data_IF_741384773843
#
_entry.id   IF_741384773843
#
_cell.length_a   1.000
_cell.length_b   1.000
_cell.length_c   1.000
_cell.angle_alpha   90.00
_cell.angle_beta   90.00
_cell.angle_gamma   90.00
#
_symmetry.space_group_name_H-M   'P 1'
#
loop_
_entity.id
_entity.type
_entity.pdbx_description
1 polymer ?
#
# COMPACT_ATOMS: atom_id res chain seq x y z
N UNK A 1 8.14 9.31 -11.65
CA UNK A 1 6.80 9.27 -11.13
C UNK A 1 6.08 8.56 -11.84
N UNK A 2 5.14 7.84 -11.13
CA UNK A 2 4.18 7.51 -12.63
C UNK A 2 3.58 7.75 -14.35
N UNK A 3 3.57 9.06 -13.83
CA UNK A 3 3.04 10.10 -14.62
C UNK A 3 4.10 10.88 -15.67
N UNK A 4 5.74 10.51 -15.34
CA UNK A 4 6.73 11.57 -15.47
C UNK A 4 7.58 10.08 -16.48
N UNK A 5 7.93 10.74 -17.62
CA UNK A 5 9.02 9.97 -18.73
C UNK A 5 10.05 9.59 -17.62
N UNK A 6 10.73 8.69 -17.54
CA UNK A 6 11.58 7.89 -17.04
C UNK A 6 12.73 8.79 -17.58
N UNK A 7 13.48 10.07 -16.24
CA UNK A 7 14.50 10.81 -16.56
C UNK A 7 15.88 10.51 -15.98
N UNK A 8 16.89 9.47 -16.24
CA UNK A 8 18.45 9.07 -15.91
C UNK A 8 18.97 10.48 -15.24
N UNK A 9 18.95 11.66 -15.10
CA UNK A 9 19.10 12.80 -14.46
C UNK A 9 18.44 12.32 -13.15
N UNK A 10 17.67 11.91 -12.61
CA UNK A 10 17.10 11.40 -10.91
C UNK A 10 18.19 10.52 -10.94
N UNK A 11 18.72 9.32 -11.56
CA UNK A 11 19.86 8.12 -11.23
C UNK A 11 20.96 8.77 -10.13
N UNK A 12 21.74 10.04 -10.78
CA UNK A 12 22.61 11.23 -10.22
C UNK A 12 21.65 11.72 -8.87
N UNK A 13 21.20 11.85 -8.96
CA UNK A 13 20.55 12.23 -7.02
C UNK A 13 20.53 10.95 -6.13
N UNK A 14 21.31 12.13 -5.24
CA UNK A 14 21.67 11.29 -4.08
C UNK A 14 19.93 10.82 -2.90
N UNK A 15 19.49 11.45 -3.51
CA UNK A 15 17.73 11.21 -3.04
C UNK A 15 16.66 11.44 -3.80
N UNK A 16 15.61 10.89 -3.97
CA UNK A 16 15.16 10.39 -5.49
C UNK A 16 13.26 10.39 -4.87
N UNK A 17 12.56 11.30 -5.02
CA UNK A 17 10.92 11.08 -5.34
C UNK A 17 10.68 10.38 -6.09
N UNK A 18 9.26 9.27 -5.12
CA UNK A 18 8.99 8.36 -5.85
C UNK A 18 7.47 8.38 -5.66
N UNK A 19 6.75 8.88 -6.45
CA UNK A 19 5.36 9.22 -6.35
C UNK A 19 4.72 8.42 -7.72
N UNK A 20 3.24 8.00 -7.00
CA UNK A 20 1.95 7.69 -7.61
C UNK A 20 0.97 8.77 -7.12
N UNK A 21 0.63 9.60 -8.12
CA UNK A 21 -0.15 10.84 -7.82
C UNK A 21 -1.77 10.23 -7.63
N UNK A 22 -2.26 8.96 -8.02
CA UNK A 22 -3.65 8.65 -8.10
C UNK A 22 -3.20 6.62 -7.98
N UNK A 23 -2.99 6.15 -6.49
CA UNK A 23 -2.95 4.60 -6.38
C UNK A 23 -4.35 4.22 -6.37
N UNK A 24 -4.63 3.13 -7.68
CA UNK A 24 -6.02 3.06 -8.02
C UNK A 24 -6.64 4.00 -9.03
N UNK A 25 -6.08 4.56 -9.86
CA UNK A 25 -6.69 4.97 -11.38
C UNK A 25 -8.17 4.48 -11.15
N UNK A 26 -8.00 3.39 -11.74
CA UNK A 26 -9.67 3.08 -11.96
C UNK A 26 -10.63 2.94 -10.93
N UNK A 27 -10.21 2.51 -9.60
CA UNK A 27 -11.19 3.27 -8.66
C UNK A 27 -11.74 4.51 -8.49
N UNK A 28 -10.76 5.76 -8.87
CA UNK A 28 -10.82 7.13 -8.87
C UNK A 28 -11.41 7.60 -10.21
N UNK A 29 -11.46 6.88 -10.65
CA UNK A 29 -12.71 7.24 -12.10
C UNK A 29 -13.77 6.62 -12.41
N UNK A 30 -13.79 5.43 -11.30
CA UNK A 30 -15.26 4.79 -11.15
C UNK A 30 -15.99 5.19 -9.33
N UNK A 31 -15.15 6.50 -8.97
CA UNK A 31 -16.20 7.24 -8.01
C UNK A 31 -15.68 6.45 -6.78
N UNK A 32 -15.36 5.51 -6.44
CA UNK A 32 -14.54 4.95 -5.04
C UNK A 32 -13.76 5.57 -4.56
N UNK A 33 -13.54 5.41 -2.95
CA UNK A 33 -13.38 5.98 -2.34
C UNK A 33 -11.72 5.51 -1.65
N UNK A 34 -11.44 4.48 -2.32
CA UNK A 34 -10.47 3.52 -1.50
C UNK A 34 -9.27 4.12 -2.69
N UNK A 35 -8.70 5.03 -2.81
CA UNK A 35 -7.52 5.40 -3.51
C UNK A 35 -6.35 6.18 -3.03
N UNK A 36 -5.53 6.45 -3.23
CA UNK A 36 -4.54 7.49 -2.23
C UNK A 36 -3.26 7.81 -3.33
N UNK A 37 -2.66 8.98 -2.94
CA UNK A 37 -1.52 9.98 -3.54
C UNK A 37 -0.61 9.02 -2.71
N UNK A 38 0.29 8.59 -3.09
CA UNK A 38 1.69 7.91 -2.64
C UNK A 38 3.12 8.39 -2.90
N UNK A 39 4.16 8.70 -2.05
CA UNK A 39 5.09 9.71 -1.89
C UNK A 39 6.14 8.32 -0.83
N UNK A 40 6.97 8.58 -1.72
CA UNK A 40 8.32 7.98 -1.34
C UNK A 40 9.67 9.06 -1.30
N UNK A 41 10.43 9.25 -0.05
CA UNK A 41 11.58 9.38 -0.41
C UNK A 41 12.98 8.11 -0.14
N UNK A 42 13.62 8.16 -1.15
CA UNK A 42 14.30 6.97 -1.27
C UNK A 42 15.96 7.36 -1.54
N UNK A 43 16.61 6.65 -0.72
CA UNK A 43 18.12 7.14 -0.42
C UNK A 43 18.82 5.43 -1.04
N UNK A 44 19.71 5.70 -2.33
CA UNK A 44 20.47 4.33 -1.53
C UNK A 44 19.45 2.95 -1.63
N UNK A 45 18.14 2.61 -2.56
CA UNK A 45 16.95 1.85 -2.38
C UNK A 45 16.80 1.73 -1.35
N UNK A 46 16.50 2.58 -0.19
CA UNK A 46 16.25 2.46 0.74
C UNK A 46 15.18 3.99 1.06
N UNK A 47 13.68 3.46 2.21
CA UNK A 47 12.90 5.02 1.72
C UNK A 47 13.37 5.15 3.07
N UNK A 48 13.45 6.54 3.14
CA UNK A 48 13.57 7.29 4.41
C UNK A 48 12.47 7.54 4.52
N UNK A 49 11.13 8.38 4.26
CA UNK A 49 10.19 8.53 4.61
C UNK A 49 9.01 8.38 3.39
N UNK A 50 7.65 7.58 4.02
CA UNK A 50 6.86 6.77 3.18
C UNK A 50 5.39 8.02 3.68
N UNK A 51 4.43 8.56 2.74
CA UNK A 51 3.16 8.93 2.81
C UNK A 51 2.43 8.07 1.64
N UNK A 52 1.24 7.46 2.63
CA UNK A 52 -0.19 7.59 1.67
C UNK A 52 -1.32 8.92 2.36
N UNK A 53 -1.42 9.99 1.04
CA UNK A 53 -2.56 10.57 1.35
C UNK A 53 -3.91 9.90 0.87
N UNK A 54 -4.68 9.89 1.37
CA UNK A 54 -6.01 9.18 1.39
C UNK A 54 -7.23 10.12 1.28
N UNK A 55 -7.28 10.88 0.29
CA UNK A 55 -8.46 12.07 0.56
C UNK A 55 -9.88 11.66 0.67
N UNK A 56 -10.15 10.94 -0.38
CA UNK A 56 -11.83 10.43 0.13
C UNK A 56 -12.22 9.76 1.38
N UNK A 57 -11.17 9.25 2.05
CA UNK A 57 -11.15 8.54 3.50
C UNK A 57 -10.64 9.72 4.69
N UNK A 58 -9.98 10.72 4.27
CA UNK A 58 -9.82 11.72 5.44
C UNK A 58 -8.74 10.54 6.08
N UNK A 59 -8.00 10.24 5.45
CA UNK A 59 -6.79 9.27 5.72
C UNK A 59 -5.30 9.90 5.76
N UNK A 60 -4.59 10.24 6.47
CA UNK A 60 -3.04 10.75 5.60
C UNK A 60 -2.63 9.21 6.91
N UNK A 61 -1.74 8.38 6.28
CA UNK A 61 -0.30 7.13 6.95
C UNK A 61 0.88 8.15 6.43
N UNK A 62 1.34 7.51 7.57
CA UNK A 62 3.00 8.39 7.50
C UNK A 62 4.17 7.07 8.08
N UNK A 63 5.22 7.17 7.58
CA UNK A 63 6.54 6.18 8.25
C UNK A 63 7.67 6.85 8.34
N UNK A 64 8.50 6.97 9.71
CA UNK A 64 9.94 6.86 9.42
C UNK A 64 10.23 5.66 9.72
N UNK A 65 11.82 5.35 9.25
CA UNK A 65 12.76 4.62 9.51
C UNK A 65 12.50 4.44 11.26
N UNK A 66 12.49 3.34 11.94
CA UNK A 66 12.57 2.97 13.39
C UNK A 66 12.17 3.98 14.31
N UNK A 67 10.67 4.36 13.52
CA UNK A 67 9.87 5.06 14.29
C UNK A 67 8.76 4.92 14.43
N UNK A 68 8.52 3.51 13.71
CA UNK A 68 6.72 2.96 13.71
C UNK A 68 6.05 3.88 12.28
N UNK A 69 4.83 3.35 12.01
CA UNK A 69 3.95 4.17 11.27
C UNK A 69 2.64 4.53 11.72
N UNK A 70 1.83 5.56 11.49
CA UNK A 70 0.97 6.40 12.33
C UNK A 70 -0.19 6.25 10.81
N UNK A 71 -1.23 6.72 11.71
CA UNK A 71 -2.33 7.16 10.58
C UNK A 71 -3.11 8.19 11.99
N UNK A 72 -3.58 9.67 10.77
CA UNK A 72 -3.77 10.85 11.50
C UNK A 72 -3.15 10.96 12.67
N UNK A 73 -1.84 11.11 12.69
CA UNK A 73 -0.84 11.23 14.32
C UNK A 73 -1.11 10.14 14.88
N UNK A 74 -2.25 8.86 15.07
CA UNK A 74 -2.14 7.90 15.68
C UNK A 74 -0.89 6.84 15.22
N UNK A 75 -0.19 6.59 16.07
CA UNK A 75 0.71 5.22 16.10
C UNK A 75 -0.13 3.67 15.28
N UNK A 76 -0.07 3.23 14.46
CA UNK A 76 -0.93 1.70 14.34
C UNK A 76 0.42 0.86 13.96
N UNK A 77 -0.46 -0.56 14.62
CA UNK A 77 0.06 -1.72 14.16
C UNK A 77 -0.50 -2.71 13.24
N UNK A 78 0.46 -3.79 13.11
CA UNK A 78 -0.74 -4.69 12.52
C UNK A 78 -1.40 -5.50 13.47
N UNK A 79 -2.32 -6.51 13.18
CA UNK A 79 -3.41 -6.87 14.05
C UNK A 79 -3.06 -8.55 14.31
N UNK A 80 -3.11 -9.03 15.37
CA UNK A 80 -2.79 -10.34 16.22
C UNK A 80 -3.24 -11.49 15.06
N UNK A 81 -2.17 -12.19 14.51
CA UNK A 81 -2.69 -13.88 14.39
C UNK A 81 -4.08 -14.14 14.36
N UNK A 82 -4.97 -14.73 14.21
CA UNK A 82 -6.01 -15.23 14.47
C UNK A 82 -6.33 -16.52 13.29
N UNK A 83 -7.35 -17.31 14.13
CA UNK A 83 -8.01 -18.61 13.20
C UNK A 83 -8.18 -18.53 12.13
N UNK A 84 -9.04 -17.23 11.30
CA UNK A 84 -9.48 -16.66 10.37
C UNK A 84 -8.58 -15.08 10.04
N UNK A 85 -8.19 -15.22 8.58
CA UNK A 85 -7.43 -14.11 7.80
C UNK A 85 -8.47 -13.59 7.18
N UNK A 86 -8.30 -12.23 6.83
CA UNK A 86 -9.06 -11.15 6.36
C UNK A 86 -8.68 -10.76 5.30
N UNK A 87 -8.83 -11.09 4.12
CA UNK A 87 -7.99 -10.99 2.40
C UNK A 87 -8.58 -9.98 2.09
N UNK A 88 -8.05 -8.88 0.95
CA UNK A 88 -8.68 -8.29 0.11
C UNK A 88 -7.50 -8.39 -0.97
N UNK A 89 -8.13 -8.55 -2.40
CA UNK A 89 -7.33 -8.74 -3.31
C UNK A 89 -8.16 -9.04 -5.10
N UNK A 90 -7.52 -10.14 -5.36
CA UNK A 90 -8.71 -10.24 -6.95
C UNK A 90 -9.30 -11.59 -6.79
N UNK A 91 -10.11 -11.84 -6.61
CA UNK A 91 -10.85 -13.17 -6.78
C UNK A 91 -10.89 -13.96 -7.08
N UNK A 92 -10.02 -14.24 -8.39
CA UNK A 92 -8.80 -15.45 -9.27
C UNK A 92 -7.64 -15.73 -8.16
N UNK A 93 -7.16 -14.55 -7.79
CA UNK A 93 -5.65 -15.00 -6.56
C UNK A 93 -6.09 -15.85 -5.42
N UNK A 94 -7.28 -15.81 -5.08
CA UNK A 94 -7.73 -16.13 -3.80
C UNK A 94 -8.70 -17.77 -4.06
N UNK A 95 -9.16 -18.16 -5.18
CA UNK A 95 -9.89 -19.17 -5.35
C UNK A 95 -8.92 -19.77 -6.07
N UNK A 96 -7.35 -19.53 -6.43
CA UNK A 96 -6.25 -20.61 -6.48
C UNK A 96 -5.65 -20.98 -5.37
N UNK A 97 -6.10 -20.77 -4.05
CA UNK A 97 -5.43 -20.96 -3.01
C UNK A 97 -5.88 -22.56 -2.26
N UNK A 98 -5.27 -23.14 -1.42
CA UNK A 98 -5.91 -24.34 -1.50
C UNK A 98 -7.41 -24.43 -0.49
N UNK A 99 -7.68 -25.81 -0.79
CA UNK A 99 -9.40 -26.05 0.29
C UNK A 99 -8.86 -25.18 1.56
N UNK A 100 -8.18 -25.83 2.55
CA UNK A 100 -7.73 -25.59 3.93
C UNK A 100 -7.46 -24.28 4.56
N UNK A 101 -6.78 -23.33 3.33
CA UNK A 101 -6.69 -22.02 3.55
C UNK A 101 -8.35 -21.22 3.43
N UNK A 102 -9.02 -21.69 2.54
CA UNK A 102 -9.59 -21.23 1.90
C UNK A 102 -10.95 -20.94 3.22
N UNK A 103 -11.16 -22.13 3.97
CA UNK A 103 -11.97 -22.30 4.57
C UNK A 103 -11.50 -20.85 5.79
N UNK A 104 -10.29 -20.47 6.08
CA UNK A 104 -9.96 -19.93 7.42
C UNK A 104 -9.71 -18.32 6.90
N UNK A 105 -10.00 -18.32 5.67
CA UNK A 105 -10.24 -16.62 4.60
C UNK A 105 -11.44 -15.72 4.62
N UNK A 106 -11.51 -14.71 5.23
CA UNK A 106 -12.74 -14.08 4.91
C UNK A 106 -12.61 -12.91 4.09
N UNK A 107 -13.29 -12.54 3.11
CA UNK A 107 -13.20 -11.32 1.40
C UNK A 107 -13.65 -10.12 2.20
N UNK A 108 -12.76 -9.44 2.60
CA UNK A 108 -12.69 -7.58 2.66
C UNK A 108 -13.21 -7.42 1.06
N UNK A 109 -14.12 -6.14 1.19
CA UNK A 109 -13.99 -5.41 -0.17
C UNK A 109 -12.97 -5.41 -0.72
N UNK A 110 -12.92 -5.73 -2.11
CA UNK A 110 -11.65 -5.12 -3.46
C UNK A 110 -11.63 -3.18 -2.81
N UNK A 111 -9.91 -3.31 -2.97
CA UNK A 111 -9.66 -2.00 -2.93
C UNK A 111 -8.83 -2.16 -4.11
N UNK A 112 -9.02 -0.94 -5.07
CA UNK A 112 -8.21 -0.79 -6.53
C UNK A 112 -6.83 -0.34 -6.50
N UNK A 113 -6.88 -0.09 -5.34
CA UNK A 113 -4.83 0.55 -4.56
C UNK A 113 -4.43 -0.33 -3.78
N UNK A 114 -3.05 -0.71 -4.86
CA UNK A 114 -2.63 -1.47 -3.65
C UNK A 114 -1.84 -0.75 -2.20
N UNK A 115 -1.30 0.56 -2.48
CA UNK A 115 -0.33 0.91 -1.21
C UNK A 115 -1.71 1.32 -0.37
N UNK A 116 -2.84 1.33 -0.39
CA UNK A 116 -3.91 1.74 0.48
C UNK A 116 -4.54 -0.21 0.98
N UNK A 117 -4.54 -0.78 0.29
CA UNK A 117 -4.36 -2.21 1.07
C UNK A 117 -3.27 -2.66 1.62
N UNK A 118 -1.94 -2.46 1.75
CA UNK A 118 -0.94 -2.23 2.37
C UNK A 118 -1.24 -1.49 3.38
N UNK A 119 -1.17 -0.81 3.61
CA UNK A 119 -1.40 0.43 4.91
C UNK A 119 -2.97 0.13 5.58
N UNK A 120 -3.65 -0.67 5.03
CA UNK A 120 -5.01 -1.27 5.60
C UNK A 120 -3.92 -2.54 6.28
N UNK A 121 -2.89 -3.04 6.03
CA UNK A 121 -2.71 -4.14 6.68
C UNK A 121 -1.65 -4.09 7.85
N UNK A 122 -0.93 -2.72 7.53
CA UNK A 122 -0.56 -1.88 8.75
C UNK A 122 -1.26 -1.82 9.56
N UNK A 123 -2.41 -0.81 9.64
CA UNK A 123 -3.32 -0.55 10.72
C UNK A 123 -4.12 -1.72 10.97
N UNK A 124 -4.12 -3.00 10.71
CA UNK A 124 -4.83 -4.25 11.10
C UNK A 124 -6.52 -4.19 11.42
N UNK A 125 -6.59 -3.14 9.39
CA UNK A 125 -8.24 -3.68 9.04
C UNK A 125 -7.65 -4.93 8.05
N UNK A 126 -6.64 -5.44 7.45
CA UNK A 126 -6.48 -7.01 6.52
C UNK A 126 -5.34 -7.48 7.69
N UNK A 127 -5.26 -8.65 6.89
CA UNK A 127 -4.30 -9.46 7.54
C UNK A 127 -3.63 -10.06 6.25
N UNK A 128 -3.86 -9.80 5.18
CA UNK A 128 -3.10 -10.10 4.09
C UNK A 128 -3.87 -9.28 2.57
N UNK A 129 -2.85 -9.69 1.17
CA UNK A 129 -3.61 -8.52 0.05
C UNK A 129 -2.07 -9.64 -0.88
N UNK A 130 -2.59 -9.56 -2.24
CA UNK A 130 -1.74 -10.16 -3.03
C UNK A 130 -0.89 -8.91 -4.17
N UNK A 131 0.11 -9.15 -4.15
CA UNK A 131 1.04 -7.97 -4.93
C UNK A 131 1.28 -8.51 -6.36
N UNK A 132 0.85 -7.81 -7.30
CA UNK A 132 1.21 -8.45 -8.62
C UNK A 132 2.01 -8.53 -9.36
N UNK A 133 2.88 -9.38 -9.74
CA UNK A 133 4.16 -9.74 -10.26
C UNK A 133 4.68 -7.81 -11.14
N UNK A 134 3.88 -7.04 -11.63
CA UNK A 134 3.98 -5.82 -12.52
C UNK A 134 3.79 -4.58 -11.43
N UNK A 135 3.72 -4.86 -10.38
CA UNK A 135 3.47 -3.35 -9.17
C UNK A 135 4.98 -3.10 -9.27
N UNK A 136 4.71 -1.54 -9.34
CA UNK A 136 5.74 -0.71 -9.70
C UNK A 136 6.08 -0.26 -8.44
N UNK A 137 7.23 0.24 -8.29
CA UNK A 137 8.46 0.85 -6.94
C UNK A 137 7.22 1.72 -6.13
N UNK A 138 6.72 3.05 -7.41
CA UNK A 138 5.77 4.11 -6.91
C UNK A 138 4.64 3.61 -5.58
N UNK A 139 3.94 2.18 -6.29
CA UNK A 139 2.71 1.32 -5.76
C UNK A 139 2.95 1.00 -4.44
N UNK A 140 4.82 0.90 -3.85
CA UNK A 140 5.04 0.02 -2.89
C UNK A 140 5.93 0.86 -2.11
N UNK A 141 7.40 1.84 -2.99
CA UNK A 141 7.97 2.00 -2.05
C UNK A 141 7.76 3.27 -0.24
N UNK A 142 6.47 3.88 -0.90
CA UNK A 142 5.74 3.85 0.57
C UNK A 142 5.03 3.28 1.73
N UNK A 143 4.56 2.49 1.16
CA UNK A 143 3.79 1.66 1.57
C UNK A 143 4.41 0.49 2.83
N UNK A 144 5.72 0.03 1.74
CA UNK A 144 6.31 -1.07 2.26
C UNK A 144 6.95 -0.39 3.27
N UNK A 145 7.56 1.13 3.59
CA UNK A 145 8.14 1.24 5.11
C UNK A 145 6.66 1.58 5.77
N UNK A 146 5.35 1.78 5.55
CA UNK A 146 4.57 2.23 6.62
C UNK A 146 3.83 0.82 7.31
N UNK A 147 4.22 -0.68 6.22
CA UNK A 147 3.91 -1.97 6.79
C UNK A 147 5.20 -2.43 7.58
N UNK A 148 6.19 -2.04 7.64
CA UNK A 148 7.40 -2.64 8.50
C UNK A 148 7.04 -2.31 10.04
#
# INVERSE_FOLDING_TARGET
>A
SEETVDDPVRLSARRTFVVDPIDGTRGFLEGQRTWCVSVAVVERGRTLAGVLECPAMEETYWALPGQGAFRNGKRIAVRKLADTAEISGLKQLTDLMPAEWQARLKRAPYSPSLAYRLAMIANGALDATFVKPNAHDWDIAAADLILR
#
